data_IF_870100963201
#
_entry.id   IF_870100963201
#
_cell.length_a   1.000
_cell.length_b   1.000
_cell.length_c   1.000
_cell.angle_alpha   90.00
_cell.angle_beta   90.00
_cell.angle_gamma   90.00
#
_symmetry.space_group_name_H-M   'P 1'
#
loop_
_entity.id
_entity.type
_entity.pdbx_description
1 polymer ?
#
# COMPACT_ATOMS: atom_id res chain seq x y z
N UNK A 1 18.89 -37.20 -64.42
CA UNK A 1 17.92 -35.98 -63.70
C UNK A 1 17.32 -36.46 -62.41
N UNK A 2 18.19 -35.89 -61.16
CA UNK A 2 17.62 -35.69 -59.93
C UNK A 2 16.59 -36.28 -59.56
N UNK A 3 16.22 -36.84 -58.42
CA UNK A 3 15.61 -37.89 -57.43
C UNK A 3 14.85 -36.77 -56.49
N UNK A 4 13.42 -36.28 -56.74
CA UNK A 4 13.14 -35.33 -55.41
C UNK A 4 13.04 -36.08 -54.42
N UNK A 5 13.47 -35.55 -53.26
CA UNK A 5 13.37 -36.49 -51.82
C UNK A 5 12.20 -34.86 -51.64
N UNK A 6 11.03 -35.70 -50.65
CA UNK A 6 10.12 -34.90 -50.20
C UNK A 6 10.53 -35.08 -48.20
N UNK A 7 11.00 -34.01 -48.01
CA UNK A 7 11.49 -33.34 -46.59
C UNK A 7 9.96 -33.44 -46.24
N UNK A 8 9.51 -33.88 -45.28
CA UNK A 8 8.55 -34.09 -44.51
C UNK A 8 8.39 -32.97 -43.23
N UNK A 9 8.06 -31.84 -43.03
CA UNK A 9 8.07 -31.05 -42.24
C UNK A 9 7.88 -31.40 -41.00
N UNK A 10 8.40 -31.53 -39.90
CA UNK A 10 7.84 -31.91 -38.62
C UNK A 10 7.58 -30.83 -37.73
N UNK A 11 6.33 -29.95 -37.59
CA UNK A 11 5.87 -29.25 -37.19
C UNK A 11 6.17 -29.59 -35.52
N UNK A 12 6.87 -29.11 -34.24
CA UNK A 12 6.83 -29.09 -32.74
C UNK A 12 6.03 -28.37 -32.93
N UNK A 13 4.79 -28.23 -32.27
CA UNK A 13 3.83 -27.59 -31.80
C UNK A 13 4.21 -27.44 -29.97
N UNK A 14 5.25 -26.40 -29.68
CA UNK A 14 5.84 -26.22 -28.46
C UNK A 14 4.27 -25.40 -27.63
N UNK A 15 3.17 -26.43 -26.97
CA UNK A 15 2.53 -25.54 -26.17
C UNK A 15 3.49 -24.76 -24.88
N UNK A 16 3.56 -23.28 -25.08
CA UNK A 16 3.89 -22.86 -24.15
C UNK A 16 2.97 -23.00 -22.82
N UNK A 17 2.97 -23.84 -21.87
CA UNK A 17 2.39 -23.82 -20.88
C UNK A 17 2.62 -22.07 -20.43
N UNK A 18 2.15 -21.07 -20.57
CA UNK A 18 2.21 -19.95 -19.84
C UNK A 18 1.58 -20.08 -18.23
N UNK A 19 2.26 -20.95 -17.07
CA UNK A 19 1.55 -20.77 -15.68
C UNK A 19 1.28 -18.83 -16.00
N UNK A 20 0.48 -18.63 -15.72
CA UNK A 20 -0.56 -17.65 -15.20
C UNK A 20 -0.53 -18.02 -13.55
N UNK A 21 0.56 -17.38 -13.17
CA UNK A 21 0.49 -17.14 -11.72
C UNK A 21 -0.69 -16.63 -11.19
N UNK A 22 -2.17 -17.18 -10.81
CA UNK A 22 -3.37 -16.43 -10.72
C UNK A 22 -2.61 -15.19 -9.21
N UNK A 23 -3.10 -13.88 -9.39
CA UNK A 23 -2.90 -13.61 -7.89
C UNK A 23 -4.31 -14.13 -6.86
N UNK A 24 -3.82 -14.47 -5.49
CA UNK A 24 -4.40 -15.02 -5.07
C UNK A 24 -5.96 -13.95 -4.70
N UNK A 25 -7.02 -14.71 -5.12
CA UNK A 25 -8.20 -13.87 -4.62
C UNK A 25 -8.74 -12.96 -3.22
N UNK A 26 -9.10 -11.59 -4.28
CA UNK A 26 -8.67 -10.74 -2.81
C UNK A 26 -9.31 -11.66 -1.44
N UNK A 27 -9.06 -10.65 -0.24
CA UNK A 27 -9.69 -11.13 0.67
C UNK A 27 -9.11 -9.56 1.49
N UNK A 28 -10.59 -8.63 1.93
CA UNK A 28 -10.21 -7.79 2.66
C UNK A 28 -11.00 -7.99 3.92
N UNK A 29 -10.61 -6.84 4.60
CA UNK A 29 -11.39 -6.83 5.97
C UNK A 29 -11.86 -5.16 5.71
N UNK A 30 -13.42 -4.98 6.34
CA UNK A 30 -14.34 -3.76 6.54
C UNK A 30 -14.06 -3.69 7.99
N UNK A 31 -13.81 -2.38 8.03
CA UNK A 31 -13.91 -2.12 9.53
C UNK A 31 -14.93 -0.68 9.31
N UNK A 32 -16.34 -0.49 10.74
CA UNK A 32 -16.94 1.10 10.56
C UNK A 32 -15.78 1.72 11.28
N UNK A 33 -15.93 3.17 10.61
CA UNK A 33 -15.43 4.16 11.46
C UNK A 33 -14.97 4.15 12.98
N UNK A 34 -16.56 4.00 13.44
CA UNK A 34 -16.48 3.74 14.96
C UNK A 34 -15.59 2.96 15.78
N UNK A 35 -15.18 2.08 14.77
CA UNK A 35 -14.23 1.56 15.71
C UNK A 35 -12.56 1.90 15.81
N UNK A 36 -12.42 3.13 15.24
CA UNK A 36 -11.37 3.94 15.39
C UNK A 36 -11.57 4.88 16.59
N UNK A 37 -10.33 4.89 17.12
CA UNK A 37 -10.52 5.73 18.81
C UNK A 37 -10.36 7.29 18.21
N UNK A 38 -11.00 8.02 18.48
CA UNK A 38 -10.84 9.28 18.69
C UNK A 38 -11.66 9.65 17.00
N UNK A 39 -12.24 9.23 16.41
CA UNK A 39 -12.58 9.64 14.79
C UNK A 39 -13.25 10.63 14.93
N UNK A 40 -14.63 10.97 16.02
CA UNK A 40 -15.12 12.09 15.95
C UNK A 40 -14.34 13.72 16.26
N UNK A 41 -12.77 13.27 16.81
CA UNK A 41 -11.88 14.84 16.53
C UNK A 41 -11.10 14.49 15.43
N UNK A 42 -11.31 14.05 14.70
CA UNK A 42 -10.11 14.23 13.23
C UNK A 42 -10.75 15.04 13.04
N UNK A 43 -9.55 15.77 12.08
CA UNK A 43 -9.78 16.82 10.98
C UNK A 43 -10.66 16.18 9.63
N UNK A 44 -11.85 17.48 9.38
CA UNK A 44 -12.66 17.14 8.23
C UNK A 44 -11.89 16.02 6.79
N UNK A 45 -9.97 17.21 6.37
CA UNK A 45 -9.39 16.30 5.39
C UNK A 45 -9.11 14.57 5.97
N UNK A 46 -9.13 14.88 7.26
CA UNK A 46 -8.22 13.41 7.72
C UNK A 46 -9.44 12.28 7.76
N UNK A 47 -10.95 12.58 8.10
CA UNK A 47 -12.28 11.66 7.88
C UNK A 47 -12.08 11.43 6.58
N UNK A 48 -12.38 12.41 5.77
CA UNK A 48 -12.62 12.26 4.34
C UNK A 48 -11.94 11.38 3.73
N UNK A 49 -9.74 11.32 3.73
CA UNK A 49 -9.74 10.37 3.23
C UNK A 49 -9.55 9.18 3.76
N UNK A 50 -9.90 8.58 5.16
CA UNK A 50 -10.22 7.78 5.89
C UNK A 50 -11.40 6.94 5.36
N UNK A 51 -12.63 8.07 5.48
CA UNK A 51 -13.91 7.41 4.67
C UNK A 51 -13.53 6.78 3.15
N UNK A 52 -12.99 7.39 2.78
CA UNK A 52 -12.89 7.03 0.96
C UNK A 52 -12.05 5.66 1.03
N UNK A 53 -11.12 5.47 2.36
CA UNK A 53 -10.06 4.35 1.97
C UNK A 53 -11.35 2.56 2.43
N UNK A 54 -11.52 3.41 3.52
CA UNK A 54 -12.61 2.62 4.14
C UNK A 54 -13.32 1.85 2.89
N UNK A 55 -14.80 2.90 2.22
CA UNK A 55 -15.26 2.50 1.23
C UNK A 55 -14.26 1.43 0.18
N UNK A 56 -13.37 1.48 -0.32
CA UNK A 56 -12.28 1.01 -1.25
C UNK A 56 -11.49 -0.66 -0.97
N UNK A 57 -12.26 -0.87 0.55
CA UNK A 57 -11.84 -2.24 0.59
C UNK A 57 -13.48 -2.79 0.54
N UNK A 58 -14.17 -2.04 0.54
CA UNK A 58 -15.82 -3.27 0.20
C UNK A 58 -15.73 -3.12 -1.50
N UNK A 59 -14.91 -2.49 -2.30
CA UNK A 59 -14.86 -3.41 -3.97
C UNK A 59 -13.94 -4.93 -4.34
N UNK A 60 -13.63 -5.18 -2.67
CA UNK A 60 -12.82 -6.90 -3.22
C UNK A 60 -11.58 -6.91 -4.41
N UNK A 61 -10.97 -5.69 -4.35
CA UNK A 61 -9.90 -5.19 -4.96
C UNK A 61 -8.50 -6.08 -4.93
N UNK A 62 -7.93 -6.94 -5.72
CA UNK A 62 -7.20 -7.82 -5.51
C UNK A 62 -5.75 -6.97 -5.40
N UNK A 63 -4.44 -7.19 -4.79
CA UNK A 63 -2.85 -6.80 -4.95
C UNK A 63 -2.59 -7.36 -6.90
N UNK A 64 -2.56 -5.86 -7.59
CA UNK A 64 -2.33 -5.73 -8.96
C UNK A 64 -0.84 -5.19 -8.95
N UNK A 65 0.15 -5.66 -9.22
CA UNK A 65 1.44 -5.37 -8.90
C UNK A 65 1.60 -4.40 -11.08
N UNK A 66 1.62 -3.27 -10.40
CA UNK A 66 1.71 -1.80 -11.71
C UNK A 66 0.58 -1.07 -11.68
N UNK A 67 -0.35 -2.06 -10.95
CA UNK A 67 -2.02 -0.98 -11.32
C UNK A 67 -2.12 -0.26 -9.95
N UNK A 68 -2.98 1.16 -10.45
CA UNK A 68 -3.44 2.31 -10.05
C UNK A 68 -4.99 2.12 -10.20
N UNK A 69 -5.71 0.71 -11.31
CA UNK A 69 -6.86 1.55 -11.78
C UNK A 69 -8.07 -0.15 -10.82
N UNK A 70 -8.98 0.63 -10.34
CA UNK A 70 -9.92 -0.52 -9.45
C UNK A 70 -10.30 -1.04 -10.36
N UNK A 71 -10.46 -0.74 -11.94
CA UNK A 71 -11.24 -1.09 -13.02
C UNK A 71 -10.35 -2.58 -13.46
N UNK A 72 -9.64 -2.16 -12.84
CA UNK A 72 -8.66 -3.49 -13.52
C UNK A 72 -9.03 -5.29 -12.44
N UNK A 73 -9.27 -4.70 -11.66
CA UNK A 73 -10.06 -5.84 -10.35
C UNK A 73 -9.10 -5.32 -9.10
N UNK A 74 -8.11 -4.74 -9.30
CA UNK A 74 -6.96 -4.62 -8.40
C UNK A 74 -5.96 -3.26 -8.65
N UNK A 75 -4.95 -3.14 -7.37
CA UNK A 75 -4.31 -1.97 -7.47
C UNK A 75 -3.14 -2.49 -6.54
N UNK A 76 -1.68 -2.20 -6.82
CA UNK A 76 -0.27 -2.29 -6.02
C UNK A 76 -0.59 -0.81 -4.67
N UNK A 77 0.08 -1.65 -4.34
CA UNK A 77 0.42 -0.51 -2.51
C UNK A 77 0.47 0.70 -2.82
N UNK A 78 1.35 1.48 -3.70
CA UNK A 78 1.34 2.58 -4.41
C UNK A 78 0.33 3.23 -5.35
N UNK A 79 -0.50 2.29 -5.76
CA UNK A 79 -1.25 2.50 -6.60
C UNK A 79 -2.69 2.85 -6.17
N UNK A 80 -2.83 2.10 -4.80
CA UNK A 80 -4.22 2.22 -3.99
C UNK A 80 -3.75 3.75 -3.95
N UNK A 81 -2.76 3.82 -2.82
CA UNK A 81 -2.10 5.46 -2.27
C UNK A 81 -2.72 6.63 -2.97
N UNK A 82 -2.11 6.39 -4.61
CA UNK A 82 -2.22 7.54 -5.75
C UNK A 82 -3.53 7.53 -6.12
N UNK A 83 -4.28 6.61 -6.07
CA UNK A 83 -5.59 6.56 -6.67
C UNK A 83 -6.62 7.58 -5.67
N UNK A 84 -6.51 7.02 -4.10
CA UNK A 84 -6.81 7.76 -2.79
C UNK A 84 -6.39 9.20 -2.80
N UNK A 85 -5.37 9.84 -3.15
CA UNK A 85 -4.94 10.88 -3.06
C UNK A 85 -5.14 11.58 -4.86
N UNK A 86 -5.53 11.21 -5.51
CA UNK A 86 -6.34 11.42 -6.59
C UNK A 86 -7.80 11.99 -6.28
N UNK A 87 -8.04 10.86 -5.71
CA UNK A 87 -10.03 11.05 -5.20
C UNK A 87 -10.14 12.54 -4.60
N UNK A 88 -8.50 13.07 -3.84
CA UNK A 88 -8.56 14.00 -2.86
C UNK A 88 -8.40 15.63 -4.07
N UNK A 89 -8.13 15.18 -4.80
CA UNK A 89 -8.23 16.45 -6.18
C UNK A 89 -6.36 16.57 -5.93
N UNK A 90 -5.54 15.77 -5.52
CA UNK A 90 -3.95 15.98 -5.45
C UNK A 90 -3.68 15.80 -6.65
N UNK A 91 -3.04 17.01 -7.33
CA UNK A 91 -2.90 16.38 -9.26
C UNK A 91 -0.81 15.98 -9.41
N UNK A 92 -0.24 16.34 -8.17
CA UNK A 92 0.91 16.44 -8.23
C UNK A 92 1.83 15.25 -7.97
N UNK A 93 1.11 14.19 -7.34
CA UNK A 93 1.55 12.98 -6.61
C UNK A 93 1.88 11.70 -7.82
N UNK A 94 3.32 11.69 -7.50
CA UNK A 94 3.64 10.42 -8.34
C UNK A 94 2.91 9.39 -8.22
N UNK A 95 3.04 8.20 -8.85
CA UNK A 95 2.94 6.95 -9.30
C UNK A 95 2.97 5.72 -8.30
N UNK A 96 4.65 5.74 -8.46
CA UNK A 96 5.28 5.01 -7.36
C UNK A 96 5.96 5.31 -5.42
N UNK A 97 5.83 4.33 -5.06
CA UNK A 97 6.16 4.25 -3.66
C UNK A 97 7.19 4.85 -3.46
N UNK A 98 8.64 5.01 -4.22
CA UNK A 98 9.56 5.40 -4.21
C UNK A 98 9.47 7.10 -4.93
N UNK A 99 8.84 7.50 -5.57
CA UNK A 99 8.66 8.63 -5.88
C UNK A 99 7.62 9.41 -5.08
N UNK A 100 6.56 8.46 -4.24
CA UNK A 100 5.91 9.99 -3.22
C UNK A 100 6.65 9.73 -2.42
N UNK A 101 7.50 8.75 -1.69
CA UNK A 101 8.36 8.78 -0.59
C UNK A 101 8.95 10.50 -0.64
N UNK A 102 10.14 10.43 -2.21
CA UNK A 102 10.61 11.98 -2.17
C UNK A 102 9.61 13.21 -2.37
N UNK A 103 8.41 12.76 -2.97
CA UNK A 103 7.24 13.81 -3.17
C UNK A 103 7.17 14.53 -1.28
N UNK A 104 6.74 13.75 -0.74
CA UNK A 104 7.02 13.86 1.09
C UNK A 104 8.16 14.13 1.60
N UNK A 105 9.10 13.84 1.47
CA UNK A 105 10.32 14.62 1.87
C UNK A 105 10.50 15.80 1.18
N UNK A 106 9.98 16.13 0.19
CA UNK A 106 10.35 17.71 -0.45
C UNK A 106 8.86 18.89 0.26
N UNK A 107 7.88 18.18 0.18
CA UNK A 107 6.45 18.78 0.38
C UNK A 107 6.05 18.82 1.68
N UNK A 108 5.95 17.32 2.39
CA UNK A 108 5.15 16.46 3.64
C UNK A 108 6.19 16.90 4.86
N UNK A 109 6.42 16.82 6.50
CA UNK A 109 6.61 17.04 7.28
C UNK A 109 7.01 14.93 7.20
N UNK A 110 8.73 14.65 7.25
CA UNK A 110 8.71 13.38 7.08
C UNK A 110 9.39 13.28 8.30
N UNK A 111 9.29 11.89 9.29
CA UNK A 111 9.81 11.13 10.30
C UNK A 111 10.27 9.88 9.89
N UNK A 112 11.97 10.18 10.07
CA UNK A 112 12.51 8.64 10.22
C UNK A 112 12.24 7.96 11.35
N UNK A 113 12.19 6.84 11.26
CA UNK A 113 12.22 5.96 12.09
C UNK A 113 12.48 4.67 11.84
N UNK A 114 13.90 4.44 13.05
CA UNK A 114 14.96 3.32 13.05
C UNK A 114 14.16 2.04 14.16
N UNK A 115 13.41 2.92 15.49
CA UNK A 115 12.77 1.59 16.51
C UNK A 115 11.79 0.88 16.00
N UNK A 116 12.31 -0.03 16.53
CA UNK A 116 11.81 -1.88 16.33
C UNK A 116 10.17 -1.98 17.21
N UNK A 117 10.51 -0.57 17.98
CA UNK A 117 8.77 -1.16 19.08
C UNK A 117 7.94 0.35 18.94
N UNK A 118 6.87 0.68 19.21
CA UNK A 118 5.75 1.75 19.19
C UNK A 118 6.11 2.12 20.46
N UNK A 119 6.85 1.93 21.64
CA UNK A 119 7.02 3.24 22.67
C UNK A 119 8.03 4.15 22.27
N UNK A 120 8.35 3.77 21.50
CA UNK A 120 10.08 5.12 21.01
C UNK A 120 9.07 6.50 21.01
N UNK A 121 9.65 7.36 21.16
CA UNK A 121 9.63 8.67 20.70
C UNK A 121 9.61 9.18 19.62
N UNK A 122 9.91 8.44 18.70
CA UNK A 122 10.25 8.33 17.16
C UNK A 122 8.31 8.12 16.31
N UNK A 123 7.83 7.58 17.40
CA UNK A 123 6.31 8.18 17.24
C UNK A 123 5.26 8.94 17.71
N UNK A 124 5.61 9.84 18.49
CA UNK A 124 5.05 10.81 19.08
C UNK A 124 4.30 11.73 17.78
N UNK A 125 4.70 11.85 16.86
CA UNK A 125 4.15 12.59 15.41
C UNK A 125 3.38 11.86 14.75
N UNK A 126 3.05 10.51 14.82
CA UNK A 126 2.53 9.70 14.21
C UNK A 126 1.05 10.20 14.28
N UNK A 127 0.32 10.48 13.50
CA UNK A 127 -1.52 10.64 13.52
C UNK A 127 -1.93 10.07 12.56
N UNK A 128 -3.34 9.59 12.46
CA UNK A 128 -4.05 9.37 11.74
C UNK A 128 -4.53 10.40 10.14
N UNK A 129 -4.37 9.60 9.14
CA UNK A 129 -3.92 10.26 7.76
C UNK A 129 -2.65 10.42 7.18
N UNK A 130 -1.30 10.03 8.34
CA UNK A 130 -0.32 9.69 7.08
C UNK A 130 -0.13 8.82 6.75
N UNK A 131 1.36 8.81 5.45
CA UNK A 131 1.42 8.15 4.96
C UNK A 131 2.77 7.15 5.52
N UNK A 132 3.03 5.93 5.63
CA UNK A 132 3.46 4.86 6.20
C UNK A 132 4.40 4.50 5.10
N UNK A 133 6.06 4.39 5.35
CA UNK A 133 6.80 3.75 4.59
C UNK A 133 7.82 2.67 4.70
N UNK A 134 7.95 1.33 3.89
CA UNK A 134 9.08 0.84 4.15
C UNK A 134 9.89 0.58 2.80
N UNK A 135 10.94 -0.52 3.13
CA UNK A 135 12.08 -0.79 2.63
C UNK A 135 12.08 -2.43 2.78
N UNK A 136 12.36 -3.24 1.64
CA UNK A 136 12.68 -4.49 1.94
C UNK A 136 11.83 -5.32 2.06
N UNK A 137 10.66 -4.55 1.41
CA UNK A 137 9.19 -5.95 1.02
C UNK A 137 9.34 -6.90 0.05
N UNK A 138 10.18 -6.30 -0.84
CA UNK A 138 11.09 -7.20 -2.12
C UNK A 138 11.90 -6.64 -3.12
N UNK A 139 12.87 -7.22 -3.74
CA UNK A 139 14.07 -6.68 -4.16
C UNK A 139 13.88 -5.84 -5.16
N UNK A 140 14.49 -4.59 -5.38
CA UNK A 140 14.16 -3.49 -5.62
C UNK A 140 15.93 -2.76 -6.30
N UNK A 141 15.58 -2.20 -7.26
CA UNK A 141 16.98 -1.07 -7.57
C UNK A 141 16.63 0.34 -7.53
N UNK A 142 15.58 0.12 -7.24
CA UNK A 142 14.83 1.92 -6.73
C UNK A 142 16.07 2.82 -5.85
N UNK A 143 16.18 4.01 -6.25
CA UNK A 143 16.48 4.65 -5.25
C UNK A 143 16.29 6.10 -5.21
N UNK A 144 15.26 6.42 -3.32
CA UNK A 144 15.69 5.62 -2.46
C UNK A 144 14.68 3.96 -2.54
N UNK A 145 15.25 3.11 -1.94
CA UNK A 145 14.79 1.53 -2.50
C UNK A 145 13.59 1.09 -1.65
N UNK A 146 12.67 2.38 -1.53
CA UNK A 146 11.22 2.29 -1.10
C UNK A 146 10.03 1.14 -1.94
N UNK A 147 9.82 0.54 -1.17
CA UNK A 147 9.14 -0.98 -1.45
C UNK A 147 8.08 -0.83 -1.45
N UNK A 148 7.36 -0.10 -0.46
CA UNK A 148 5.79 0.17 0.53
C UNK A 148 5.25 0.94 0.47
N UNK A 149 4.21 1.67 0.70
CA UNK A 149 3.72 2.41 1.14
C UNK A 149 1.97 2.81 1.55
N UNK A 150 1.61 2.81 2.36
CA UNK A 150 0.06 2.73 3.19
C UNK A 150 -0.09 3.59 3.88
N UNK A 151 -1.19 4.07 4.35
CA UNK A 151 -2.21 5.21 4.79
C UNK A 151 -2.70 4.50 6.57
N UNK A 152 -2.10 5.22 7.33
CA UNK A 152 -2.35 5.18 8.91
C UNK A 152 -3.77 5.72 9.32
N UNK A 153 -4.52 4.82 9.63
CA UNK A 153 -5.62 4.90 10.10
C UNK A 153 -6.48 4.66 11.64
N UNK A 154 -4.86 5.08 12.16
CA UNK A 154 -4.93 5.39 13.56
C UNK A 154 -5.14 3.97 14.56
N UNK A 155 -5.52 4.22 15.72
CA UNK A 155 -5.82 2.94 16.82
C UNK A 155 -7.23 2.76 16.67
N UNK A 156 -7.41 1.53 17.27
CA UNK A 156 -8.85 0.92 17.12
C UNK A 156 -9.17 0.46 18.59
N UNK A 157 -10.73 0.32 18.87
CA UNK A 157 -10.85 0.25 20.48
C UNK A 157 -10.09 -0.89 20.77
N UNK A 158 -9.58 -1.80 20.28
CA UNK A 158 -8.65 -3.00 20.89
C UNK A 158 -7.25 -2.13 21.07
N UNK A 159 -6.85 -0.83 20.76
CA UNK A 159 -5.50 -0.34 21.40
C UNK A 159 -4.64 -1.22 20.00
N UNK A 160 -5.14 -1.20 18.89
CA UNK A 160 -4.16 -2.24 17.76
C UNK A 160 -3.86 -0.93 16.93
N UNK A 161 -2.97 -0.48 16.58
CA UNK A 161 -2.84 0.32 15.40
C UNK A 161 -3.48 0.02 14.03
N UNK A 162 -4.18 0.40 12.95
CA UNK A 162 -4.48 -0.19 11.90
C UNK A 162 -3.68 0.69 10.44
N UNK A 163 -3.54 0.09 9.49
CA UNK A 163 -3.43 1.10 8.54
C UNK A 163 -4.28 0.55 7.26
N UNK A 164 -4.16 0.81 6.29
CA UNK A 164 -5.32 0.74 4.97
C UNK A 164 -3.80 0.99 3.68
N UNK A 165 -4.28 0.06 2.34
CA UNK A 165 -3.63 0.24 1.15
C UNK A 165 -3.74 -1.08 1.04
N UNK A 166 -2.50 -1.70 -0.18
CA UNK A 166 -2.81 -2.35 -0.60
C UNK A 166 -1.21 -3.57 -0.55
N UNK A 167 -1.90 -5.01 -0.14
CA UNK A 167 -0.97 -5.73 0.62
C UNK A 167 -0.94 -7.39 -0.16
N UNK A 168 -0.17 -8.36 -0.71
CA UNK A 168 -0.06 -9.62 -0.97
C UNK A 168 0.45 -10.64 0.10
N UNK A 169 -0.52 -10.66 1.01
CA UNK A 169 -0.42 -11.27 2.33
C UNK A 169 -0.15 -10.74 4.21
N UNK A 170 -0.41 -9.63 3.75
CA UNK A 170 -0.06 -8.87 5.38
C UNK A 170 -0.89 -9.44 6.28
N UNK A 171 -1.31 -9.20 7.53
CA UNK A 171 -1.85 -9.54 8.59
C UNK A 171 -3.06 -8.85 9.16
N UNK A 172 -4.33 -9.09 9.40
CA UNK A 172 -5.73 -8.53 10.18
C UNK A 172 -5.81 -9.33 11.11
N UNK A 173 -5.61 -8.88 12.77
CA UNK A 173 -6.06 -9.56 13.35
C UNK A 173 -5.42 -11.59 13.58
N UNK A 174 -4.18 -11.28 12.75
CA UNK A 174 -3.59 -13.12 12.85
C UNK A 174 -4.24 -13.78 11.46
N UNK A 175 -5.40 -12.99 10.69
CA UNK A 175 -5.64 -13.23 8.99
C UNK A 175 -4.53 -12.73 8.26
N UNK A 176 -4.16 -13.57 7.13
CA UNK A 176 -4.53 -12.80 6.02
C UNK A 176 -5.04 -12.34 5.03
N UNK A 177 -4.56 -11.31 4.97
CA UNK A 177 -5.15 -10.58 3.70
C UNK A 177 -4.97 -10.36 2.49
N UNK A 178 -5.65 -10.01 1.57
CA UNK A 178 -4.78 -10.42 -0.13
C UNK A 178 -5.44 -8.86 -1.04
N UNK A 179 -4.62 -7.93 -0.96
CA UNK A 179 -5.22 -6.60 -2.56
C UNK A 179 -5.74 -5.35 -0.78
N UNK A 180 -6.28 -4.95 -1.57
CA UNK A 180 -7.40 -3.51 -0.86
C UNK A 180 -8.01 -3.72 0.48
N UNK A 181 -7.44 -3.45 1.19
CA UNK A 181 -7.68 -3.67 2.74
C UNK A 181 -7.07 -3.18 3.76
N UNK A 182 -7.75 -3.01 4.88
CA UNK A 182 -7.27 -3.10 6.31
C UNK A 182 -6.35 -3.66 6.72
N UNK A 183 -5.11 -3.70 7.43
CA UNK A 183 -4.03 -4.66 7.77
C UNK A 183 -3.89 -4.18 9.56
N UNK A 184 -3.21 -4.82 10.59
CA UNK A 184 -2.20 -4.31 11.61
C UNK A 184 -1.33 -3.43 11.34
N UNK A 185 -0.77 -2.45 11.82
CA UNK A 185 0.58 -2.16 11.87
C UNK A 185 1.08 -2.15 12.74
N UNK A 186 2.20 -3.24 12.31
CA UNK A 186 3.10 -3.72 13.05
C UNK A 186 4.65 -3.55 12.19
N UNK A 187 5.58 -3.52 13.29
CA UNK A 187 6.81 -2.51 12.94
C UNK A 187 7.36 -4.74 12.52
N UNK A 188 8.66 -3.97 11.43
CA UNK A 188 8.86 -5.17 11.54
C UNK A 188 9.92 -6.13 12.31
N UNK A 189 10.08 -7.37 12.25
CA UNK A 189 10.81 -8.10 13.42
C UNK A 189 12.56 -7.63 12.93
N UNK A 190 13.78 -7.28 13.67
CA UNK A 190 14.69 -6.81 13.58
C UNK A 190 15.69 -7.84 12.48
N UNK A 191 15.07 -9.11 12.34
CA UNK A 191 15.33 -10.08 11.49
C UNK A 191 14.60 -10.51 10.31
N UNK A 192 13.71 -9.11 9.80
CA UNK A 192 13.18 -9.26 8.98
C UNK A 192 13.72 -8.92 7.91
N UNK A 193 13.73 -8.75 6.36
CA UNK A 193 14.18 -8.29 5.34
C UNK A 193 13.52 -6.79 5.14
N UNK A 194 12.25 -6.48 5.70
CA UNK A 194 11.61 -5.51 5.64
C UNK A 194 11.96 -4.74 7.11
N UNK A 195 12.21 -3.18 6.51
CA UNK A 195 12.08 -2.54 7.45
C UNK A 195 11.39 -0.85 7.18
N UNK A 196 10.86 -0.74 8.52
CA UNK A 196 9.96 0.61 8.22
C UNK A 196 11.00 1.81 8.36
N UNK A 197 10.92 2.49 7.49
CA UNK A 197 11.36 3.84 7.05
C UNK A 197 11.13 4.39 7.89
N UNK A 198 10.25 5.05 8.18
CA UNK A 198 9.06 6.09 8.77
C UNK A 198 7.92 6.63 8.05
N UNK A 199 7.65 7.49 8.55
CA UNK A 199 5.95 8.33 7.96
C UNK A 199 6.00 9.54 7.79
N UNK A 200 4.64 10.04 6.94
CA UNK A 200 4.78 11.67 6.73
C UNK A 200 3.43 12.05 6.70
N UNK A 201 3.12 13.25 7.03
CA UNK A 201 1.89 13.49 6.76
C UNK A 201 1.78 14.03 5.09
N UNK A 202 0.29 14.17 4.57
CA UNK A 202 -0.10 14.22 2.95
C UNK A 202 0.24 15.90 2.63
N UNK A 203 1.40 16.01 2.16
CA UNK A 203 1.51 17.54 1.19
C UNK A 203 0.25 17.98 0.90
N UNK A 204 -0.48 19.54 1.75
CA UNK A 204 -1.76 20.16 1.11
C UNK A 204 -2.88 18.82 1.39
N UNK A 205 -2.73 18.18 2.54
CA UNK A 205 -3.92 17.64 2.89
C UNK A 205 -4.14 17.23 4.37
N UNK A 206 -3.18 16.75 5.08
CA UNK A 206 -3.05 16.82 7.01
C UNK A 206 -1.51 16.99 6.86
N UNK A 207 -0.70 17.90 6.56
CA UNK A 207 0.12 18.17 7.23
C UNK A 207 0.01 20.06 7.19
N UNK A 208 -0.80 20.63 6.73
CA UNK A 208 -1.15 21.92 7.23
C UNK A 208 -1.68 21.85 8.92
N UNK A 209 -1.11 22.50 9.43
CA UNK A 209 -1.46 23.00 10.95
C UNK A 209 -2.91 23.15 11.25
N UNK A 210 -3.59 23.95 10.38
CA UNK A 210 -5.07 23.78 10.05
C UNK A 210 -5.99 22.92 10.32
N UNK A 211 -5.61 21.79 10.14
CA UNK A 211 -6.08 20.61 9.85
C UNK A 211 -5.67 19.64 10.86
N UNK A 212 -4.81 19.71 11.66
CA UNK A 212 -4.47 18.84 12.54
C UNK A 212 -4.90 18.84 14.08
#
# INVERSE_FOLDING_TARGET
>A
MIKKILLISFCFLISSLNSIFASPTAKTQIIPINQLQGYEEFSFPVKKIIDQALVLTQRNLTYLYGSADPQRGGMDCSGTIYYLLQLNNLTDVPRSSSEIYKWVLRKGNFYPVTATNFSSAEFDHLKPGDLLFWEGTYKTTRNPPITHVMLYLGINKDHQPLMFGSSNGRSYQGKQMWGVSVFDFKLPDATASARFVGYSCIPHLTCDKNYS
#
